data_IF_240900280096
#
_entry.id   IF_240900280096
#
_cell.length_a   1.000
_cell.length_b   1.000
_cell.length_c   1.000
_cell.angle_alpha   90.00
_cell.angle_beta   90.00
_cell.angle_gamma   90.00
#
_symmetry.space_group_name_H-M   'P 1'
#
loop_
_entity.id
_entity.type
_entity.pdbx_description
1 polymer ?
#
# COMPACT_ATOMS: atom_id res chain seq x y z
N UNK A 1 -9.55 -13.76 5.84
CA UNK A 1 -9.26 -12.33 6.33
C UNK A 1 -8.22 -12.37 6.97
N UNK A 2 -7.86 -13.67 8.22
CA UNK A 2 -6.66 -13.28 9.06
C UNK A 2 -4.97 -12.57 7.81
N UNK A 3 -5.14 -13.24 7.10
CA UNK A 3 -3.84 -12.79 5.91
C UNK A 3 -4.54 -11.28 5.54
N UNK A 4 -5.65 -10.94 4.58
CA UNK A 4 -5.64 -9.29 4.42
C UNK A 4 -5.58 -8.36 5.91
N UNK A 5 -5.99 -9.11 7.11
CA UNK A 5 -5.53 -7.87 8.28
C UNK A 5 -4.00 -7.93 8.36
N UNK A 6 -2.95 -9.05 8.15
CA UNK A 6 -1.66 -8.32 8.02
C UNK A 6 -1.12 -7.80 7.10
N UNK A 7 -1.85 -8.15 6.03
CA UNK A 7 -1.06 -7.07 4.83
C UNK A 7 -1.53 -5.66 5.20
N UNK A 8 -3.00 -5.26 5.22
CA UNK A 8 -3.35 -3.96 5.79
C UNK A 8 -2.25 -3.48 6.65
N UNK A 9 -1.76 -3.81 7.66
CA UNK A 9 -1.05 -3.69 9.17
C UNK A 9 0.40 -3.42 8.34
N UNK A 10 0.56 -4.32 7.54
CA UNK A 10 2.07 -4.29 7.11
C UNK A 10 1.91 -2.97 5.98
N UNK A 11 1.39 -2.58 5.10
CA UNK A 11 0.84 -1.18 4.32
C UNK A 11 0.53 -0.38 5.45
N UNK A 12 -0.15 -0.21 6.39
CA UNK A 12 -0.28 0.78 7.40
C UNK A 12 1.28 1.29 7.95
N UNK A 13 2.15 0.36 8.43
CA UNK A 13 3.10 0.87 9.01
C UNK A 13 4.26 0.79 8.14
N UNK A 14 4.60 0.68 6.77
CA UNK A 14 5.81 0.93 6.05
C UNK A 14 4.98 2.10 5.61
N UNK A 15 4.10 2.34 4.85
CA UNK A 15 3.73 3.58 5.34
C UNK A 15 3.49 4.75 6.03
N UNK A 16 3.53 4.56 6.97
CA UNK A 16 3.51 5.12 8.36
C UNK A 16 5.01 5.81 8.52
N UNK A 17 5.64 4.87 7.90
CA UNK A 17 7.29 5.15 8.35
C UNK A 17 7.62 5.82 7.23
N UNK A 18 7.48 5.61 6.06
CA UNK A 18 8.23 5.93 4.90
C UNK A 18 7.79 7.48 4.50
N UNK A 19 6.21 7.96 4.91
CA UNK A 19 6.10 9.11 4.77
C UNK A 19 6.22 10.06 5.77
N UNK A 20 6.30 9.58 7.06
CA UNK A 20 7.04 10.22 8.35
C UNK A 20 8.64 10.42 8.10
N UNK A 21 8.92 9.32 7.72
CA UNK A 21 10.81 9.79 7.17
C UNK A 21 10.82 10.67 5.96
N UNK A 22 10.08 10.66 4.60
CA UNK A 22 9.46 12.15 3.83
C UNK A 22 9.14 13.11 4.18
N UNK A 23 8.80 14.02 5.56
CA UNK A 23 8.73 14.92 6.34
C UNK A 23 9.91 15.05 6.88
N UNK A 24 10.77 14.08 7.50
CA UNK A 24 12.21 14.67 8.94
C UNK A 24 13.39 14.63 7.62
N UNK A 25 13.30 13.94 5.98
CA UNK A 25 14.30 14.29 5.58
C UNK A 25 13.95 15.17 4.03
N UNK A 26 12.47 15.78 3.95
CA UNK A 26 12.54 16.77 2.82
C UNK A 26 12.56 15.91 1.47
N UNK A 27 12.35 14.42 1.57
CA UNK A 27 12.56 13.99 0.34
C UNK A 27 11.46 12.85 -0.31
N UNK A 28 11.03 13.85 -1.01
CA UNK A 28 9.36 13.61 -1.96
C UNK A 28 9.94 12.23 -2.51
N UNK A 29 11.32 11.84 -3.08
CA UNK A 29 10.86 10.14 -3.25
C UNK A 29 10.78 9.13 -2.55
N UNK A 30 10.74 9.23 -1.25
CA UNK A 30 10.20 8.62 -0.22
C UNK A 30 8.58 8.30 -0.07
N UNK A 31 8.17 9.11 -0.52
CA UNK A 31 6.53 9.09 -1.10
C UNK A 31 5.95 7.98 -1.71
N UNK A 32 7.36 7.43 -2.77
CA UNK A 32 7.17 6.60 -3.39
C UNK A 32 7.03 5.08 -2.88
N UNK A 33 7.85 5.23 -1.34
CA UNK A 33 7.58 3.98 -0.21
C UNK A 33 6.56 3.61 0.11
N UNK A 34 5.44 4.48 -0.12
CA UNK A 34 3.71 3.97 0.15
C UNK A 34 3.31 3.09 -0.79
N UNK A 35 3.77 3.38 -2.35
CA UNK A 35 3.36 2.61 -3.26
C UNK A 35 3.96 1.16 -2.96
N UNK A 36 5.31 0.85 -2.74
CA UNK A 36 6.03 -0.42 -2.80
C UNK A 36 5.78 -1.27 -1.22
N UNK A 37 4.73 -0.04 -0.17
CA UNK A 37 3.86 -1.15 0.82
C UNK A 37 3.00 -1.85 0.28
N UNK A 38 2.35 -1.42 -0.97
CA UNK A 38 1.20 -2.38 -1.40
C UNK A 38 1.92 -3.69 -2.11
N UNK A 39 2.51 -3.50 -2.39
CA UNK A 39 3.35 -5.34 -3.26
C UNK A 39 3.78 -5.96 -2.10
N UNK A 40 4.74 -5.08 -0.98
CA UNK A 40 5.11 -5.89 -0.16
C UNK A 40 3.92 -6.85 1.01
N UNK A 41 3.10 -5.66 0.79
CA UNK A 41 1.47 -6.01 1.89
C UNK A 41 1.01 -7.38 0.86
N UNK A 42 0.87 -7.05 -0.37
CA UNK A 42 0.17 -8.44 -1.16
C UNK A 42 1.07 -9.62 -1.30
N UNK A 43 2.44 -9.53 -1.50
CA UNK A 43 3.18 -10.55 -1.27
C UNK A 43 3.13 -11.46 -0.14
N UNK A 44 2.70 -10.92 1.02
CA UNK A 44 2.70 -11.84 2.45
C UNK A 44 1.44 -12.23 2.10
N UNK A 45 0.20 -11.54 2.04
CA UNK A 45 -1.24 -12.41 1.78
C UNK A 45 -0.62 -13.22 1.04
N UNK A 46 -0.45 -13.23 -0.39
CA UNK A 46 -0.11 -14.50 -0.82
C UNK A 46 0.92 -15.35 -0.41
N UNK A 47 1.92 -15.28 0.41
CA UNK A 47 2.57 -15.97 0.82
C UNK A 47 2.12 -16.61 2.13
N UNK A 48 0.96 -16.03 3.05
CA UNK A 48 0.24 -16.62 4.54
C UNK A 48 -1.07 -17.38 3.47
N UNK A 49 -1.40 -17.31 2.57
CA UNK A 49 -2.78 -17.68 1.93
C UNK A 49 -2.76 -19.13 1.20
N UNK A 50 -3.52 -20.00 1.66
CA UNK A 50 -3.56 -21.87 0.97
C UNK A 50 -4.15 -21.57 -0.10
N UNK A 51 -5.42 -20.69 -0.46
CA UNK A 51 -6.31 -20.88 -0.90
C UNK A 51 -6.38 -19.52 -2.14
N UNK A 52 -6.48 -19.33 -3.10
CA UNK A 52 -7.12 -17.97 -3.60
C UNK A 52 -6.16 -16.78 -3.33
N UNK A 53 -4.64 -17.37 -3.52
CA UNK A 53 -3.30 -16.54 -2.76
C UNK A 53 -3.50 -14.59 -4.06
N UNK A 54 -4.05 -15.19 -5.56
CA UNK A 54 -3.98 -13.65 -5.85
C UNK A 54 -5.48 -12.98 -5.51
N UNK A 55 -6.55 -13.98 -5.47
CA UNK A 55 -7.83 -13.18 -5.47
C UNK A 55 -7.55 -12.18 -3.80
N UNK A 56 -7.13 -12.91 -3.04
CA UNK A 56 -6.69 -12.17 -1.19
C UNK A 56 -6.08 -10.98 -1.73
N UNK A 57 -4.45 -11.09 -2.52
CA UNK A 57 -3.83 -10.00 -2.81
C UNK A 57 -4.87 -8.79 -3.69
N UNK A 58 -5.34 -9.10 -4.49
CA UNK A 58 -5.80 -7.91 -5.25
C UNK A 58 -7.20 -7.15 -4.62
N UNK A 59 -7.56 -7.73 -3.54
CA UNK A 59 -8.65 -7.69 -2.38
C UNK A 59 -7.76 -6.91 -1.43
N UNK A 60 -6.85 -7.19 -1.08
CA UNK A 60 -5.63 -5.43 -0.19
C UNK A 60 -5.88 -4.54 -0.94
N UNK A 61 -6.05 -4.31 -1.76
CA UNK A 61 -5.49 -3.10 -2.58
C UNK A 61 -7.02 -1.55 -2.46
N UNK A 62 -8.24 -2.03 -1.91
CA UNK A 62 -8.89 -2.13 -1.63
C UNK A 62 -8.79 -1.18 -0.01
N UNK A 63 -8.65 -2.22 1.21
CA UNK A 63 -8.11 -1.22 2.60
C UNK A 63 -6.98 -0.40 2.30
N UNK A 64 -5.74 -1.16 1.50
CA UNK A 64 -4.71 -0.10 1.52
C UNK A 64 -4.81 1.07 1.14
N UNK A 65 -5.74 1.48 -0.70
CA UNK A 65 -6.10 2.58 -0.79
C UNK A 65 -6.80 2.96 0.43
N UNK A 66 -7.75 2.85 1.31
CA UNK A 66 -8.44 3.60 2.55
C UNK A 66 -7.22 4.19 3.03
N UNK A 67 -6.06 3.02 3.32
CA UNK A 67 -5.03 3.58 4.61
C UNK A 67 -4.54 5.02 3.90
N UNK A 68 -4.04 4.47 2.64
CA UNK A 68 -2.85 6.18 1.97
C UNK A 68 -3.79 7.13 2.42
N UNK A 69 -5.22 6.78 1.84
CA UNK A 69 -6.19 8.04 1.56
C UNK A 69 -6.13 8.65 3.53
N UNK A 70 -6.80 7.76 4.16
CA UNK A 70 -7.03 8.11 5.56
C UNK A 70 -5.02 8.82 6.11
N UNK A 71 -4.16 8.49 5.98
CA UNK A 71 -3.12 8.71 5.73
C UNK A 71 -2.52 9.77 5.28
N UNK A 72 -3.11 10.78 3.94
CA UNK A 72 -3.12 11.65 3.16
C UNK A 72 -4.22 12.89 4.11
N UNK A 73 -5.16 12.02 4.57
CA UNK A 73 -6.07 13.56 4.59
C UNK A 73 -5.45 13.56 6.33
N UNK A 74 -5.28 13.14 7.13
CA UNK A 74 -4.53 13.22 9.09
C UNK A 74 -3.27 14.36 8.58
N UNK A 75 -2.69 13.78 7.69
CA UNK A 75 -1.37 15.14 7.31
C UNK A 75 -1.38 16.07 6.61
N UNK A 76 -2.90 16.19 6.30
CA UNK A 76 -3.35 17.40 4.97
C UNK A 76 -3.92 18.28 6.87
N UNK A 77 -5.08 17.57 7.33
CA UNK A 77 -5.45 18.15 8.79
C UNK A 77 -4.21 18.71 9.37
N UNK A 78 -3.18 18.08 9.57
CA UNK A 78 -2.08 18.68 10.01
C UNK A 78 -1.02 19.65 9.76
N UNK A 79 -1.48 20.33 8.92
CA UNK A 79 -0.95 20.84 8.05
C UNK A 79 -0.34 20.94 7.37
N UNK A 80 0.22 19.25 7.15
CA UNK A 80 1.54 18.72 6.55
C UNK A 80 1.77 18.68 5.15
N UNK A 81 2.82 19.59 4.31
CA UNK A 81 1.68 18.98 2.56
C UNK A 81 2.80 17.34 2.20
N UNK A 82 2.31 16.61 2.22
CA UNK A 82 2.62 14.69 2.09
C UNK A 82 2.27 14.82 -0.04
N UNK A 83 3.29 14.32 -0.02
CA UNK A 83 3.37 13.94 -2.04
C UNK A 83 3.17 12.78 -2.09
N UNK A 84 2.24 12.26 -2.47
CA UNK A 84 2.10 10.91 -2.74
C UNK A 84 2.68 10.34 -3.96
N UNK A 85 3.96 10.88 -4.21
CA UNK A 85 4.79 10.87 -5.95
C UNK A 85 3.86 11.63 -6.92
N UNK A 86 3.61 12.53 -6.63
CA UNK A 86 3.09 13.93 -7.27
C UNK A 86 1.61 13.93 -7.18
N UNK A 87 0.97 13.48 -6.80
CA UNK A 87 -0.25 13.64 -6.33
C UNK A 87 -0.84 14.51 -4.55
N UNK A 88 -1.10 15.38 -4.54
CA UNK A 88 -1.82 15.99 -3.95
C UNK A 88 -3.37 16.35 -3.65
N UNK A 89 -3.92 16.13 -2.27
CA UNK A 89 -5.37 16.20 -1.60
C UNK A 89 -5.92 15.17 -1.70
N UNK A 90 -6.78 15.02 -0.77
CA UNK A 90 -7.01 13.67 -0.73
C UNK A 90 -8.48 12.82 -1.46
N UNK A 91 -8.80 13.87 -2.12
CA UNK A 91 -9.87 13.00 -3.03
C UNK A 91 -9.03 12.58 -4.77
N UNK A 92 -8.13 13.06 -5.01
CA UNK A 92 -7.40 13.11 -6.28
C UNK A 92 -6.54 11.73 -5.56
N UNK A 93 -6.02 11.38 -4.28
CA UNK A 93 -5.15 10.13 -3.75
C UNK A 93 -6.12 9.16 -3.85
N UNK A 94 -7.25 8.98 -3.52
CA UNK A 94 -8.52 8.02 -3.15
C UNK A 94 -8.84 7.47 -4.59
N UNK A 95 -9.27 8.61 -5.51
CA UNK A 95 -9.75 7.74 -6.98
C UNK A 95 -7.98 7.83 -7.73
N UNK A 96 -7.34 7.93 -7.80
CA UNK A 96 -6.09 7.78 -8.59
C UNK A 96 -5.51 6.02 -8.04
N UNK A 97 -5.35 6.05 -6.21
CA UNK A 97 -4.46 5.57 -5.81
C UNK A 97 -5.29 3.79 -5.57
N UNK A 98 -7.04 3.58 -6.22
CA UNK A 98 -7.08 2.85 -6.06
C UNK A 98 -7.23 1.59 -7.28
N UNK A 99 -6.55 2.18 -8.29
CA UNK A 99 -6.50 1.63 -10.21
C UNK A 99 -5.30 0.98 -9.38
N UNK A 100 -4.10 2.19 -9.12
CA UNK A 100 -2.67 1.97 -9.25
C UNK A 100 -3.15 1.01 -7.63
N UNK A 101 -3.12 0.65 -7.25
CA UNK A 101 -3.06 -0.43 -5.76
C UNK A 101 -3.68 -1.88 -6.38
N UNK A 102 -4.55 -1.52 -7.53
CA UNK A 102 -5.23 -2.83 -8.11
C UNK A 102 -3.77 -3.46 -8.76
N UNK A 103 -3.40 -2.57 -8.92
CA UNK A 103 -2.15 -3.09 -10.22
C UNK A 103 -0.78 -3.87 -9.32
N UNK A 104 -0.44 -3.01 -8.41
CA UNK A 104 0.50 -3.14 -7.46
C UNK A 104 0.54 -4.26 -6.82
N UNK A 105 -0.71 -4.50 -6.11
CA UNK A 105 -1.26 -5.53 -5.44
C UNK A 105 -1.33 -7.04 -6.16
N UNK A 106 -1.97 -7.01 -7.31
CA UNK A 106 -1.77 -7.61 -8.39
C UNK A 106 -0.19 -8.00 -8.73
N UNK A 107 1.15 -7.58 -9.03
CA UNK A 107 1.93 -7.44 -9.16
C UNK A 107 2.58 -8.32 -7.76
N UNK A 108 2.48 -7.89 -6.44
CA UNK A 108 3.23 -8.20 -5.53
C UNK A 108 2.44 -10.05 -5.54
N UNK A 109 1.34 -9.57 -5.40
CA UNK A 109 0.20 -11.36 -5.14
C UNK A 109 0.64 -12.05 -6.71
N UNK A 110 1.12 -11.75 -7.73
CA UNK A 110 1.78 -12.62 -8.67
C UNK A 110 3.01 -13.36 -7.95
N UNK A 111 3.60 -12.25 -7.47
CA UNK A 111 5.45 -12.67 -7.13
C UNK A 111 5.45 -13.53 -5.97
N UNK A 112 4.19 -13.60 -5.05
CA UNK A 112 3.99 -14.16 -3.95
C UNK A 112 3.69 -15.49 -4.44
N UNK A 113 2.77 -15.71 -5.21
CA UNK A 113 1.69 -17.18 -6.02
C UNK A 113 2.97 -17.79 -6.61
N UNK A 114 3.97 -17.46 -7.53
CA UNK A 114 4.79 -18.00 -8.38
C UNK A 114 5.96 -18.59 -7.11
N UNK A 115 6.61 -17.63 -6.31
CA UNK A 115 7.63 -18.17 -4.87
C UNK A 115 7.00 -19.13 -4.30
N UNK A 116 5.79 -19.09 -3.82
CA UNK A 116 4.93 -20.49 -3.17
C UNK A 116 4.73 -21.24 -4.02
N UNK A 117 4.34 -21.21 -5.07
CA UNK A 117 4.36 -22.35 -6.22
C UNK A 117 5.51 -23.64 -6.37
N UNK A 118 6.86 -22.72 -6.56
CA UNK A 118 8.48 -23.20 -6.48
C UNK A 118 8.86 -24.09 -4.94
N UNK A 119 8.00 -23.36 -3.88
CA UNK A 119 7.92 -24.14 -2.97
C UNK A 119 7.22 -25.07 -2.41
#
# INVERSE_FOLDING_TARGET
MKAILIGSLVVLSISSVTLGASLIFEWHTLGYGAWLSMVIGSFIVAAKEPRRKFMYSVLLAMPASIILAGLNYLYGVLGIPVDFGGMRGALVVVVMALPIAIILCAIGGGIGHVYTHNK
#
